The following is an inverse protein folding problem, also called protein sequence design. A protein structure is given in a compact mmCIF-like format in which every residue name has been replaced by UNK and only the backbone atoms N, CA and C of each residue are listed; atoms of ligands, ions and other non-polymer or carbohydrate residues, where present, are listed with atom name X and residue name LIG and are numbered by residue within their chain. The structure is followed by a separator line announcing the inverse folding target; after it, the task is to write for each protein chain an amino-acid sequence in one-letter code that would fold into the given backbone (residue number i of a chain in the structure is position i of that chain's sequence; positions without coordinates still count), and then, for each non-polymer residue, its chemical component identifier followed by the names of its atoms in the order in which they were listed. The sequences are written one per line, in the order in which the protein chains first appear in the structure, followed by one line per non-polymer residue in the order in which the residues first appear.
data_IF_275061939631
#
_entry.id   IF_275061939631
#
_cell.length_a   1.000
_cell.length_b   1.000
_cell.length_c   1.000
_cell.angle_alpha   90.00
_cell.angle_beta   90.00
_cell.angle_gamma   90.00
#
_symmetry.space_group_name_H-M   'P 1'
#
loop_
_entity.id
_entity.type
_entity.pdbx_description
1 polymer ?
#
# COMPACT_ATOMS: atom_id res chain seq x y z
N UNK A 1 -11.34 0.55 -1.55
CA UNK A 1 -12.42 1.33 -1.10
C UNK A 1 -11.89 1.80 0.37
N UNK A 2 -11.65 0.53 1.13
CA UNK A 2 -10.72 0.21 2.33
C UNK A 2 -9.89 1.18 2.74
N UNK A 3 -8.56 1.62 1.84
CA UNK A 3 -7.20 2.28 1.66
C UNK A 3 -8.04 3.94 1.99
N UNK A 4 -8.75 4.45 1.04
CA UNK A 4 -9.77 5.73 0.72
C UNK A 4 -10.32 5.87 2.52
N UNK A 5 -11.20 5.51 2.69
CA UNK A 5 -11.53 5.28 4.09
C UNK A 5 -10.67 5.69 4.85
N UNK A 6 -9.60 4.77 5.00
CA UNK A 6 -8.59 4.65 6.37
C UNK A 6 -8.09 6.21 6.33
N UNK A 7 -7.51 6.34 4.85
CA UNK A 7 -6.82 8.10 5.03
C UNK A 7 -7.48 8.81 5.28
N UNK A 8 -9.24 9.11 5.19
CA UNK A 8 -10.29 9.71 5.44
C UNK A 8 -10.37 10.34 7.05
N UNK A 9 -10.23 9.44 7.68
CA UNK A 9 -10.62 9.03 9.10
C UNK A 9 -9.23 9.17 10.01
N UNK A 10 -8.69 9.72 10.05
CA UNK A 10 -6.76 9.47 10.48
C UNK A 10 -5.96 10.70 10.55
N UNK A 11 -5.69 11.16 11.44
CA UNK A 11 -5.19 12.45 11.37
C UNK A 11 -3.45 12.86 10.39
N UNK A 12 -3.07 11.19 10.20
CA UNK A 12 -1.88 11.42 9.44
C UNK A 12 -2.22 9.76 8.74
N UNK A 13 -1.58 9.76 7.27
CA UNK A 13 -1.72 8.49 6.45
C UNK A 13 0.07 7.83 6.42
N UNK A 14 1.07 8.35 7.56
CA UNK A 14 2.19 8.38 7.03
C UNK A 14 2.40 6.65 8.14
N UNK A 15 1.58 6.50 9.34
CA UNK A 15 1.29 5.25 9.65
C UNK A 15 0.90 4.39 9.08
N UNK A 16 0.07 4.37 7.91
CA UNK A 16 -0.50 3.56 6.89
C UNK A 16 0.59 3.13 5.84
N UNK A 17 1.53 3.89 5.56
CA UNK A 17 3.07 3.75 4.42
C UNK A 17 3.87 2.73 5.50
N UNK A 18 4.20 3.63 6.20
CA UNK A 18 4.85 2.69 7.56
C UNK A 18 4.79 1.21 7.50
N UNK A 19 3.51 0.84 7.55
CA UNK A 19 3.03 -0.58 8.26
C UNK A 19 2.86 -1.43 6.73
N UNK A 20 2.71 -0.15 5.43
CA UNK A 20 2.57 -1.06 4.26
C UNK A 20 4.46 -1.55 3.54
N UNK A 21 5.06 -0.71 4.04
CA UNK A 21 6.61 -0.80 4.07
C UNK A 21 7.03 -2.30 4.86
N UNK A 22 7.14 -2.09 6.09
CA UNK A 22 7.03 -3.01 6.85
C UNK A 22 6.15 -4.18 6.50
N UNK A 23 5.40 -4.68 6.01
CA UNK A 23 4.33 -5.46 5.49
C UNK A 23 5.42 -6.30 4.08
N UNK A 24 5.87 -5.49 3.56
CA UNK A 24 6.82 -5.89 2.10
C UNK A 24 8.23 -6.47 2.46
N UNK A 25 8.55 -5.61 4.04
CA UNK A 25 9.94 -6.31 4.14
C UNK A 25 9.38 -7.39 4.68
N UNK A 26 8.60 -7.51 5.53
CA UNK A 26 8.44 -8.65 6.71
C UNK A 26 8.12 -10.02 6.01
N UNK A 27 7.11 -10.20 4.42
CA UNK A 27 6.37 -11.24 4.09
C UNK A 27 7.69 -11.98 2.52
N UNK A 28 9.43 -11.28 3.12
CA UNK A 28 10.24 -11.37 1.88
C UNK A 28 10.09 -11.91 0.61
N UNK A 29 8.69 -10.48 0.34
CA UNK A 29 8.22 -10.16 -1.28
C UNK A 29 9.76 -9.33 -1.63
N UNK A 30 10.48 -10.31 -2.44
CA UNK A 30 11.30 -10.10 -3.23
C UNK A 30 10.78 -8.31 -3.58
N UNK A 31 11.51 -7.92 -3.77
CA UNK A 31 11.87 -6.53 -4.05
C UNK A 31 10.75 -5.65 -5.25
N UNK A 32 11.23 -6.52 -6.47
CA UNK A 32 9.90 -6.97 -7.66
C UNK A 32 9.43 -8.20 -7.73
N UNK A 33 8.31 -8.21 -7.43
CA UNK A 33 7.18 -9.69 -7.80
C UNK A 33 7.39 -9.86 -9.05
N UNK A 34 7.85 -10.67 -9.71
CA UNK A 34 7.36 -11.35 -10.94
C UNK A 34 5.71 -11.20 -10.85
N UNK A 35 5.69 -10.51 -12.42
CA UNK A 35 3.71 -9.77 -12.77
C UNK A 35 3.06 -11.20 -12.55
N UNK A 36 3.10 -12.47 -12.66
CA UNK A 36 2.42 -14.08 -12.18
C UNK A 36 2.43 -13.50 -10.39
N UNK A 37 2.85 -13.10 -9.59
CA UNK A 37 2.29 -12.61 -8.05
C UNK A 37 1.32 -11.46 -8.32
N UNK A 38 1.41 -10.24 -9.25
CA UNK A 38 0.59 -9.75 -9.21
C UNK A 38 -1.01 -9.91 -9.74
N UNK A 39 -0.73 -11.25 -10.32
CA UNK A 39 -1.90 -12.19 -10.93
C UNK A 39 -2.24 -13.10 -9.68
N UNK A 40 -1.43 -13.84 -8.98
CA UNK A 40 -1.85 -14.67 -7.96
C UNK A 40 -2.99 -14.10 -7.09
N UNK A 41 -2.27 -12.39 -6.58
CA UNK A 41 -2.89 -12.25 -5.74
C UNK A 41 -3.80 -10.98 -5.88
N UNK A 42 -5.06 -11.56 -6.66
CA UNK A 42 -5.77 -10.76 -7.46
C UNK A 42 -7.09 -10.23 -6.63
N UNK A 43 -7.04 -10.36 -5.50
CA UNK A 43 -8.26 -9.67 -4.32
C UNK A 43 -8.15 -8.50 -3.86
N UNK A 44 -6.27 -7.92 -3.78
CA UNK A 44 -6.34 -7.01 -3.13
C UNK A 44 -5.17 -6.27 -4.54
N UNK A 45 -5.04 -4.75 -4.35
CA UNK A 45 -4.11 -3.84 -5.22
C UNK A 45 -2.55 -4.38 -4.58
N UNK A 46 -1.51 -4.17 -5.19
CA UNK A 46 -0.28 -4.61 -4.67
C UNK A 46 0.22 -3.45 -4.14
N UNK A 47 0.73 -3.72 -3.01
CA UNK A 47 1.83 -2.58 -1.81
C UNK A 47 2.16 -1.46 -2.59
N UNK A 48 2.82 -1.39 -3.50
CA UNK A 48 3.53 -0.11 -4.16
C UNK A 48 2.39 0.76 -4.72
N UNK A 49 1.52 0.11 -5.02
CA UNK A 49 0.15 0.79 -5.30
C UNK A 49 -0.87 1.41 -4.53
N UNK A 50 -0.69 1.08 -3.08
CA UNK A 50 -1.00 1.63 -2.38
C UNK A 50 -0.05 2.31 -1.45
N UNK A 51 0.54 2.41 -1.51
CA UNK A 51 1.69 3.31 -0.92
C UNK A 51 1.81 4.32 -2.20
N UNK A 52 1.88 4.67 -3.24
CA UNK A 52 1.80 5.85 -3.91
C UNK A 52 0.33 6.07 -3.52
N UNK A 53 -1.07 5.38 -3.61
CA UNK A 53 -1.90 6.55 -3.40
C UNK A 53 -2.56 7.13 -1.88
N UNK A 54 -1.55 6.32 -0.97
CA UNK A 54 -1.21 6.96 0.09
C UNK A 54 -0.37 8.34 0.36
N UNK A 55 0.89 8.64 -0.59
CA UNK A 55 1.17 9.35 -1.04
C UNK A 55 0.59 10.91 -1.44
N UNK A 56 -0.07 10.37 -2.67
CA UNK A 56 -0.54 11.06 -3.56
C UNK A 56 -2.05 12.11 -2.78
N UNK A 57 -2.28 11.00 -1.88
CA UNK A 57 -3.40 12.04 -0.94
C UNK A 57 -2.57 12.76 0.25
N UNK A 58 -1.64 12.70 0.80
CA UNK A 58 -0.81 13.68 1.29
C UNK A 58 -0.14 14.97 0.73
N UNK A 59 -0.21 14.73 -0.83
CA UNK A 59 0.07 15.64 -1.52
C UNK A 59 -1.07 16.78 -1.84
N UNK A 60 -2.49 16.24 -1.99
CA UNK A 60 -3.31 16.91 -2.19
C UNK A 60 -4.36 17.46 -0.86
N UNK A 61 -4.08 17.02 0.26
CA UNK A 61 -4.07 17.70 1.58
C UNK A 61 -3.68 17.47 2.46
#
# INVERSE_FOLDING_TARGET
QADRYCFQSVASVEPFISAMNKLAEQNLAEKTPSRWVEWFFHSHPAIAKRVAAAEAWTKAH
#
